data_IF_684699245664
#
_entry.id   IF_684699245664
#
_cell.length_a   1.000
_cell.length_b   1.000
_cell.length_c   1.000
_cell.angle_alpha   90.00
_cell.angle_beta   90.00
_cell.angle_gamma   90.00
#
_symmetry.space_group_name_H-M   'P 1'
#
loop_
_entity.id
_entity.type
_entity.pdbx_description
1 polymer ?
#
# COMPACT_ATOMS: atom_id res chain seq x y z
N UNK A 1 -9.39 -8.32 20.43
CA UNK A 1 -10.69 -7.86 20.45
C UNK A 1 -10.57 -6.60 19.99
N UNK A 2 -11.05 -6.14 18.87
CA UNK A 2 -10.88 -5.04 18.12
C UNK A 2 -12.13 -4.01 19.35
N UNK A 3 -11.06 -2.63 19.45
CA UNK A 3 -11.88 -1.59 20.15
C UNK A 3 -12.52 -0.72 19.21
N UNK A 4 -13.79 -1.36 18.98
CA UNK A 4 -14.95 -0.60 18.05
C UNK A 4 -15.28 0.87 18.00
N UNK A 5 -14.49 1.18 19.39
CA UNK A 5 -14.94 2.80 19.49
C UNK A 5 -13.74 3.70 18.54
N UNK A 6 -12.42 2.90 18.37
CA UNK A 6 -11.79 4.13 17.23
C UNK A 6 -11.69 3.49 16.42
N UNK A 7 -12.22 1.86 16.03
CA UNK A 7 -11.67 1.46 14.10
C UNK A 7 -13.20 0.63 14.17
N UNK A 8 -13.43 1.68 12.63
CA UNK A 8 -14.83 1.47 12.31
C UNK A 8 -14.78 -0.04 10.81
N UNK A 9 -15.71 -0.83 10.70
CA UNK A 9 -15.41 -2.04 9.50
C UNK A 9 -16.22 -0.94 8.48
N UNK A 10 -15.58 -0.84 7.28
CA UNK A 10 -15.62 -0.30 6.10
C UNK A 10 -16.32 -1.14 4.87
N UNK A 11 -15.48 -2.52 4.83
CA UNK A 11 -15.52 -3.50 3.91
C UNK A 11 -15.47 -5.06 4.84
N UNK A 12 -16.04 -5.80 4.12
CA UNK A 12 -17.74 -5.69 3.64
C UNK A 12 -18.40 -5.09 4.46
N UNK A 13 -19.53 -4.13 3.33
CA UNK A 13 -20.42 -3.40 4.13
C UNK A 13 -21.29 -4.01 5.50
N UNK A 14 -21.30 -3.58 6.20
CA UNK A 14 -21.35 -3.76 7.65
C UNK A 14 -23.18 -3.24 7.51
N UNK A 15 -23.57 -2.88 7.12
CA UNK A 15 -25.02 -2.09 6.76
C UNK A 15 -25.78 -3.75 5.61
N UNK A 16 -25.25 -3.64 4.81
CA UNK A 16 -25.64 -5.03 3.70
C UNK A 16 -25.79 -6.07 4.13
N UNK A 17 -24.75 -6.85 5.27
CA UNK A 17 -24.37 -7.67 5.72
C UNK A 17 -23.84 -8.78 4.70
N UNK A 18 -23.44 -8.06 3.83
CA UNK A 18 -22.46 -8.77 2.50
C UNK A 18 -21.28 -9.70 3.15
N UNK A 19 -20.93 -10.41 2.62
CA UNK A 19 -19.57 -11.29 3.23
C UNK A 19 -18.90 -11.50 1.93
N UNK A 20 -17.40 -10.91 2.17
CA UNK A 20 -16.53 -11.13 1.11
C UNK A 20 -16.06 -12.15 1.52
N UNK A 21 -15.91 -12.92 0.36
CA UNK A 21 -15.73 -14.79 0.18
C UNK A 21 -14.69 -14.72 0.78
N UNK A 22 -13.66 -14.06 0.31
CA UNK A 22 -11.69 -13.90 0.16
C UNK A 22 -11.45 -13.94 1.86
N UNK A 23 -12.54 -13.54 2.87
CA UNK A 23 -12.51 -13.44 4.11
C UNK A 23 -11.15 -12.12 4.48
N UNK A 24 -10.98 -11.16 3.61
CA UNK A 24 -10.51 -9.99 3.74
C UNK A 24 -11.52 -8.89 4.21
N UNK A 25 -10.96 -8.09 4.52
CA UNK A 25 -11.31 -6.75 5.47
C UNK A 25 -10.89 -5.62 5.75
N UNK A 26 -11.42 -4.08 5.77
CA UNK A 26 -10.96 -2.81 5.88
C UNK A 26 -11.66 -2.57 7.20
N UNK A 27 -10.90 -2.23 8.21
CA UNK A 27 -11.49 -1.01 9.32
C UNK A 27 -10.33 -0.32 9.54
N UNK A 28 -11.06 1.24 9.91
CA UNK A 28 -10.57 2.39 9.45
C UNK A 28 -10.55 3.06 10.91
N UNK A 29 -9.33 3.92 11.28
CA UNK A 29 -9.23 4.82 12.25
C UNK A 29 -10.12 5.87 12.46
N UNK A 30 -10.93 6.30 13.06
CA UNK A 30 -11.97 7.16 13.33
C UNK A 30 -11.26 8.94 12.98
N UNK A 31 -9.75 8.94 13.58
CA UNK A 31 -9.33 10.13 12.90
C UNK A 31 -8.12 9.37 11.78
N UNK A 32 -8.62 8.73 11.21
CA UNK A 32 -7.63 9.05 9.92
C UNK A 32 -8.58 9.43 8.32
N UNK A 33 -8.24 10.74 8.67
CA UNK A 33 -7.89 11.64 8.02
C UNK A 33 -6.93 12.08 7.15
N UNK A 34 -6.43 11.98 6.28
CA UNK A 34 -5.80 12.41 5.50
C UNK A 34 -6.37 13.04 3.98
N UNK A 35 -5.62 13.83 2.98
CA UNK A 35 -6.29 14.11 2.11
C UNK A 35 -6.35 12.90 0.83
N UNK A 36 -5.42 11.62 1.37
CA UNK A 36 -5.48 10.49 0.28
C UNK A 36 -6.45 9.74 1.39
N UNK A 37 -7.15 9.88 2.19
CA UNK A 37 -8.04 8.96 2.80
C UNK A 37 -8.82 7.72 2.17
N UNK A 38 -9.68 8.52 0.92
CA UNK A 38 -10.70 7.97 0.33
C UNK A 38 -9.88 6.95 -0.81
N UNK A 39 -8.83 7.22 -1.28
CA UNK A 39 -7.59 6.52 -1.99
C UNK A 39 -7.25 5.43 -0.76
N UNK A 40 -6.74 5.44 -0.02
CA UNK A 40 -6.41 4.70 1.11
C UNK A 40 -7.23 3.62 1.05
N UNK A 41 -8.92 3.99 1.30
CA UNK A 41 -9.67 3.01 1.70
C UNK A 41 -10.17 1.82 0.21
N UNK A 42 -10.35 2.71 -0.82
CA UNK A 42 -10.28 2.22 -2.36
C UNK A 42 -9.17 1.00 -2.39
N UNK A 43 -7.99 1.40 -2.10
CA UNK A 43 -6.97 0.57 -2.24
C UNK A 43 -6.75 -0.56 -1.49
N UNK A 44 -7.87 -0.43 0.08
CA UNK A 44 -7.41 -1.09 1.07
C UNK A 44 -8.45 -2.20 0.81
N UNK A 45 -9.85 -1.67 0.08
CA UNK A 45 -10.83 -3.01 -0.39
C UNK A 45 -10.11 -3.95 -1.59
N UNK A 46 -9.83 -3.20 -2.23
CA UNK A 46 -9.21 -4.35 -3.52
C UNK A 46 -8.10 -5.24 -2.81
N UNK A 47 -7.45 -4.76 -1.77
CA UNK A 47 -6.47 -5.65 -1.09
C UNK A 47 -7.40 -7.32 -0.60
N UNK A 48 -8.66 -6.25 0.57
CA UNK A 48 -9.56 -7.16 1.13
C UNK A 48 -10.02 -7.56 0.12
N UNK A 49 -10.88 -7.40 -1.07
CA UNK A 49 -11.15 -8.50 -2.42
C UNK A 49 -10.16 -9.64 -2.72
N UNK A 50 -9.00 -9.95 -2.35
CA UNK A 50 -8.04 -10.64 -2.51
C UNK A 50 -7.29 -11.01 -1.23
N UNK A 51 -8.27 -11.34 -0.50
CA UNK A 51 -7.85 -11.41 1.45
C UNK A 51 -6.79 -11.08 2.20
N UNK A 52 -7.02 -9.80 2.41
CA UNK A 52 -5.88 -9.02 2.81
C UNK A 52 -6.82 -8.84 4.18
N UNK A 53 -6.61 -8.68 5.55
CA UNK A 53 -7.12 -8.00 6.40
C UNK A 53 -6.41 -6.60 6.72
N UNK A 54 -7.01 -5.50 6.57
CA UNK A 54 -6.23 -4.74 6.86
C UNK A 54 -7.22 -3.09 7.94
N UNK A 55 -5.90 -2.80 8.34
CA UNK A 55 -6.29 -1.62 9.07
C UNK A 55 -5.91 -0.17 8.89
N UNK A 56 -7.05 0.48 8.67
CA UNK A 56 -6.06 1.97 8.47
C UNK A 56 -5.97 2.80 9.55
N UNK A 57 -4.81 3.41 9.73
CA UNK A 57 -4.20 3.91 10.81
C UNK A 57 -4.44 5.36 11.39
N UNK A 58 -4.34 5.10 12.46
CA UNK A 58 -4.43 6.89 12.71
C UNK A 58 -3.26 7.70 12.51
N UNK A 59 -3.52 9.08 11.99
CA UNK A 59 -2.53 9.95 12.14
C UNK A 59 -1.97 10.49 13.74
N UNK A 60 -0.99 10.27 13.74
CA UNK A 60 -0.23 11.08 14.88
C UNK A 60 0.31 11.66 14.89
N UNK A 61 0.19 13.29 15.53
CA UNK A 61 0.44 14.60 15.40
C UNK A 61 1.62 14.92 15.81
N UNK A 62 2.62 14.01 16.76
CA UNK A 62 3.53 13.98 17.84
C UNK A 62 5.23 14.14 16.80
N UNK A 63 5.65 15.29 16.81
CA UNK A 63 6.58 15.97 15.95
C UNK A 63 7.33 14.42 15.68
N UNK A 64 8.14 13.96 14.61
CA UNK A 64 9.19 12.95 14.14
C UNK A 64 8.41 11.52 14.58
N UNK A 65 7.24 11.30 15.01
CA UNK A 65 6.45 9.95 14.45
C UNK A 65 6.23 9.64 13.08
N UNK A 66 6.81 8.75 12.84
CA UNK A 66 5.93 8.34 11.57
C UNK A 66 4.68 7.74 11.81
N UNK A 67 4.28 7.81 10.41
CA UNK A 67 2.14 7.87 10.45
C UNK A 67 2.47 6.40 8.97
N UNK A 68 3.30 5.55 9.26
CA UNK A 68 2.00 4.66 8.22
C UNK A 68 0.61 4.65 7.80
N UNK A 69 0.10 4.75 6.94
CA UNK A 69 -1.31 4.66 6.10
C UNK A 69 -1.93 3.34 6.78
N UNK A 70 -1.15 2.21 6.95
CA UNK A 70 -2.04 0.87 6.93
C UNK A 70 -1.38 -0.28 8.48
N UNK A 71 -2.25 -0.96 8.73
CA UNK A 71 -1.73 -2.03 9.17
C UNK A 71 -2.32 -4.14 8.48
N UNK A 72 -0.91 -4.59 7.93
CA UNK A 72 -1.37 -5.85 7.49
C UNK A 72 -1.76 -7.08 8.36
N UNK A 73 -2.71 -7.50 8.83
CA UNK A 73 -3.04 -8.34 9.71
C UNK A 73 -1.63 -9.44 9.97
N UNK A 74 -2.04 -10.17 8.33
CA UNK A 74 -1.18 -11.40 8.43
C UNK A 74 -0.30 -11.75 8.30
N UNK A 75 0.70 -10.14 8.04
CA UNK A 75 2.03 -10.12 7.16
C UNK A 75 2.48 -9.33 8.97
N UNK A 76 1.40 -8.73 9.96
CA UNK A 76 2.28 -8.00 11.04
C UNK A 76 2.80 -7.14 11.28
N UNK A 77 2.57 -6.24 9.83
CA UNK A 77 3.67 -5.42 9.09
C UNK A 77 2.75 -3.61 9.28
N UNK A 78 3.12 -2.48 9.19
CA UNK A 78 2.72 -1.06 8.99
C UNK A 78 3.01 -0.44 7.33
N UNK A 79 2.51 -0.47 6.74
CA UNK A 79 2.54 -0.56 5.52
C UNK A 79 1.80 1.47 4.95
N UNK A 80 2.86 1.92 4.16
CA UNK A 80 2.76 3.15 3.76
C UNK A 80 2.51 2.87 2.16
N UNK A 81 1.24 3.87 2.09
CA UNK A 81 0.21 3.55 0.72
C UNK A 81 1.05 4.54 -0.25
N UNK A 82 0.81 4.79 -1.46
CA UNK A 82 1.07 5.62 -2.78
C UNK A 82 0.64 5.20 -3.77
N UNK A 83 -0.18 6.67 -4.41
CA UNK A 83 -0.64 6.51 -5.68
C UNK A 83 -0.18 6.96 -6.85
N UNK A 84 0.36 6.72 -7.53
CA UNK A 84 0.59 7.02 -9.03
C UNK A 84 -0.13 7.79 -10.06
N UNK A 85 -0.32 8.64 -10.08
CA UNK A 85 -1.38 9.14 -11.51
C UNK A 85 -0.08 9.84 -12.79
N UNK A 86 0.62 10.23 -12.58
CA UNK A 86 1.34 10.86 -13.81
C UNK A 86 2.15 9.72 -14.24
N UNK A 87 2.14 9.08 -15.58
CA UNK A 87 2.84 8.03 -16.26
C UNK A 87 4.03 8.06 -16.64
N UNK A 88 4.86 8.65 -15.59
CA UNK A 88 6.49 9.02 -15.84
C UNK A 88 7.27 8.38 -14.68
N UNK A 89 8.31 7.78 -15.26
CA UNK A 89 9.61 6.91 -14.07
C UNK A 89 10.00 8.27 -12.89
N UNK A 90 10.07 9.20 -13.18
CA UNK A 90 9.95 10.37 -12.42
C UNK A 90 8.74 10.05 -10.94
N UNK A 91 7.54 10.20 -11.59
CA UNK A 91 6.62 10.01 -10.33
C UNK A 91 6.97 8.88 -9.71
N UNK A 92 7.52 7.86 -10.12
CA UNK A 92 7.38 6.44 -9.10
C UNK A 92 8.72 6.78 -8.37
N UNK A 93 9.54 7.30 -8.71
CA UNK A 93 10.62 7.61 -7.84
C UNK A 93 10.48 8.52 -6.96
N UNK A 94 9.60 9.61 -6.71
CA UNK A 94 8.98 10.46 -6.47
C UNK A 94 8.15 9.58 -5.25
N UNK A 95 7.46 8.81 -5.54
CA UNK A 95 6.51 7.69 -4.57
C UNK A 95 6.84 7.09 -3.74
N UNK A 96 8.20 6.02 -4.09
CA UNK A 96 9.38 5.22 -3.52
C UNK A 96 10.00 6.17 -2.56
N UNK A 97 10.32 7.30 -3.01
CA UNK A 97 11.68 8.13 -2.05
C UNK A 97 10.46 8.98 -0.94
N UNK A 98 9.43 9.08 -1.06
CA UNK A 98 8.52 9.62 -0.33
C UNK A 98 8.18 8.53 0.61
N UNK A 99 7.29 7.38 0.46
CA UNK A 99 7.07 6.45 1.16
C UNK A 99 8.14 5.83 2.33
N UNK A 100 9.51 5.65 1.89
CA UNK A 100 10.21 5.19 2.60
C UNK A 100 10.46 6.08 3.80
N UNK A 101 10.26 7.31 3.98
CA UNK A 101 10.46 7.94 4.89
C UNK A 101 9.55 7.77 6.26
N UNK A 102 8.29 6.76 5.79
CA UNK A 102 7.27 6.88 6.56
C UNK A 102 7.24 4.93 6.97
N UNK A 103 7.35 4.45 6.53
CA UNK A 103 7.69 2.65 6.43
C UNK A 103 8.71 2.37 6.26
N UNK A 104 8.32 0.86 6.19
CA UNK A 104 10.03 0.01 5.91
C UNK A 104 9.62 -0.74 4.89
N UNK A 105 7.69 -1.23 4.70
CA UNK A 105 7.39 -1.76 3.71
C UNK A 105 6.14 -0.38 2.88
N UNK A 106 6.47 -0.59 1.60
CA UNK A 106 5.24 0.64 0.69
C UNK A 106 4.07 -0.39 0.36
N UNK A 107 3.37 0.14 -0.34
CA UNK A 107 2.51 -0.45 -1.29
C UNK A 107 1.95 0.96 -2.30
N UNK A 108 2.75 0.64 -3.60
CA UNK A 108 2.56 1.51 -4.50
C UNK A 108 1.26 0.85 -5.59
N UNK A 109 -0.07 1.81 -5.69
CA UNK A 109 -1.04 1.56 -6.51
C UNK A 109 -0.83 2.28 -7.63
N UNK A 110 -0.34 1.89 -9.13
CA UNK A 110 -0.52 2.81 -10.26
C UNK A 110 -1.78 2.72 -10.86
N UNK A 111 -2.47 4.28 -10.91
CA UNK A 111 -3.37 4.36 -11.46
C UNK A 111 -3.21 5.26 -12.82
N UNK A 112 -1.75 5.15 -13.06
CA UNK A 112 -1.61 5.79 -14.58
C UNK A 112 -1.67 5.16 -15.64
N UNK A 113 -1.44 5.21 -16.47
CA UNK A 113 -1.24 4.76 -18.29
C UNK A 113 0.52 4.22 -18.10
N UNK A 114 1.34 4.18 -17.22
CA UNK A 114 2.73 4.09 -17.36
C UNK A 114 3.06 2.93 -17.84
N UNK A 115 4.04 2.78 -18.64
CA UNK A 115 4.82 1.18 -19.27
C UNK A 115 5.63 0.92 -18.10
N UNK A 116 5.54 -0.81 -18.96
CA UNK A 116 6.64 -1.60 -17.90
C UNK A 116 7.70 -0.98 -17.43
N UNK A 117 8.52 -0.64 -18.77
CA UNK A 117 9.69 0.42 -18.92
C UNK A 117 9.96 1.49 -17.68
N UNK A 118 9.21 2.48 -17.83
CA UNK A 118 9.14 3.43 -17.00
C UNK A 118 8.96 2.87 -15.74
N UNK A 119 8.15 2.17 -15.16
CA UNK A 119 7.32 1.84 -14.03
C UNK A 119 8.92 0.79 -13.46
N UNK A 120 9.58 -0.26 -13.93
CA UNK A 120 10.47 -1.00 -13.52
C UNK A 120 11.53 -0.30 -13.33
N UNK A 121 12.01 0.82 -14.22
CA UNK A 121 13.25 1.64 -14.22
C UNK A 121 13.08 3.01 -12.95
N UNK A 122 12.03 3.44 -12.79
CA UNK A 122 11.32 3.76 -11.81
C UNK A 122 11.56 3.46 -10.23
N UNK A 123 11.10 2.24 -10.30
CA UNK A 123 11.08 1.18 -8.75
C UNK A 123 12.69 1.27 -8.80
N UNK A 124 13.24 -0.08 -9.56
CA UNK A 124 14.52 -0.16 -9.46
C UNK A 124 15.65 1.06 -9.16
N UNK A 125 15.31 1.62 -9.75
CA UNK A 125 16.64 2.73 -9.30
C UNK A 125 16.54 3.87 -8.39
N UNK A 126 15.16 3.89 -7.60
CA UNK A 126 14.38 4.14 -5.89
C UNK A 126 15.02 3.54 -5.06
N UNK A 127 14.28 2.14 -5.43
CA UNK A 127 14.76 0.88 -4.19
C UNK A 127 16.29 0.67 -4.09
N UNK A 128 17.01 0.85 -5.13
CA UNK A 128 18.40 0.94 -4.65
C UNK A 128 18.92 1.70 -4.00
N UNK A 129 18.52 2.96 -3.31
CA UNK A 129 18.88 4.01 -2.43
C UNK A 129 18.01 3.97 -1.48
N UNK A 130 16.77 2.88 -1.18
CA UNK A 130 15.66 2.68 -0.12
C UNK A 130 16.39 1.81 0.61
N UNK A 131 17.43 1.74 1.56
CA UNK A 131 17.93 0.51 2.08
C UNK A 131 17.34 0.37 3.56
N UNK A 132 16.49 1.20 3.64
CA UNK A 132 15.66 0.94 4.69
C UNK A 132 13.95 -0.24 4.39
N UNK A 133 13.66 -0.02 3.18
CA UNK A 133 12.74 -0.83 2.72
C UNK A 133 12.71 -2.24 2.30
N UNK A 134 12.34 -3.04 2.65
CA UNK A 134 12.32 -4.50 3.64
C UNK A 134 11.13 -5.31 2.33
N UNK A 135 9.98 -4.32 1.95
CA UNK A 135 9.41 -5.02 0.81
C UNK A 135 8.33 -3.92 0.00
N UNK A 136 8.02 -4.84 -0.81
CA UNK A 136 6.74 -3.95 -1.59
C UNK A 136 5.58 -4.27 -2.28
N UNK A 137 4.47 -4.09 -1.82
CA UNK A 137 3.22 -4.59 -2.51
C UNK A 137 2.90 -3.15 -3.88
N UNK A 138 2.54 -3.99 -5.27
CA UNK A 138 2.57 -3.19 -6.39
C UNK A 138 1.03 -3.71 -7.32
N UNK A 139 0.00 -2.89 -7.00
CA UNK A 139 -1.18 -2.89 -7.93
C UNK A 139 -0.63 -2.33 -9.00
N UNK A 140 -0.71 -3.13 -10.03
CA UNK A 140 -0.73 -2.61 -11.86
C UNK A 140 -1.54 -3.52 -12.60
N UNK A 141 -1.79 -2.71 -13.46
CA UNK A 141 -3.08 -3.37 -14.48
C UNK A 141 -3.78 -4.49 -13.77
N UNK A 142 -4.37 -4.45 -12.62
CA UNK A 142 -5.19 -4.87 -11.97
C UNK A 142 -4.72 -6.29 -11.08
N UNK A 143 -3.50 -6.32 -11.64
CA UNK A 143 -2.67 -7.53 -10.85
C UNK A 143 -1.71 -7.07 -9.17
N UNK A 144 -1.99 -8.04 -8.51
CA UNK A 144 -1.27 -7.72 -7.42
C UNK A 144 0.23 -8.04 -7.37
N UNK A 145 1.22 -7.68 -7.07
CA UNK A 145 2.69 -7.85 -7.00
C UNK A 145 3.35 -7.52 -5.63
N UNK A 146 3.45 -8.64 -5.26
CA UNK A 146 4.81 -8.26 -4.00
C UNK A 146 6.08 -9.05 -4.19
N UNK A 147 6.99 -7.70 -3.78
CA UNK A 147 8.73 -8.44 -3.68
C UNK A 147 8.81 -7.66 -2.47
N UNK A 148 9.94 -8.85 -2.15
CA UNK A 148 11.40 -8.65 -1.07
C UNK A 148 11.97 -8.10 -1.32
N UNK A 149 12.94 -7.41 -0.54
CA UNK A 149 14.11 -6.42 -0.51
C UNK A 149 15.05 -7.34 -1.90
N UNK A 150 15.28 -8.45 -1.57
CA UNK A 150 16.20 -9.50 -2.36
C UNK A 150 15.78 -9.59 -3.76
N UNK A 151 14.50 -9.53 -4.53
CA UNK A 151 13.61 -9.39 -4.97
C UNK A 151 13.92 -8.27 -6.20
N UNK A 152 14.24 -7.34 -5.51
CA UNK A 152 14.67 -5.71 -5.83
C UNK A 152 16.19 -5.71 -7.25
N UNK A 153 16.67 -6.94 -6.77
CA UNK A 153 18.34 -6.71 -7.48
C UNK A 153 18.53 -8.30 -8.44
N UNK A 154 17.99 -9.08 -7.92
CA UNK A 154 17.99 -10.33 -8.23
C UNK A 154 17.44 -10.53 -9.80
N UNK A 155 16.53 -10.08 -10.63
CA UNK A 155 16.21 -10.06 -11.42
C UNK A 155 14.53 -10.22 -11.16
N UNK A 156 13.98 -10.89 -10.53
CA UNK A 156 13.12 -11.26 -9.84
C UNK A 156 11.77 -10.53 -10.75
N UNK A 157 11.91 -9.15 -10.51
CA UNK A 157 11.00 -8.13 -10.21
C UNK A 157 10.60 -7.71 -12.08
N UNK A 158 11.90 -7.88 -12.90
CA UNK A 158 11.57 -8.01 -14.15
C UNK A 158 10.65 -9.34 -14.90
N UNK A 159 11.19 -11.04 -14.30
CA UNK A 159 10.29 -11.79 -14.66
C UNK A 159 8.68 -11.41 -13.99
N UNK A 160 8.06 -11.06 -12.98
CA UNK A 160 7.44 -10.39 -12.62
C UNK A 160 6.41 -9.45 -13.44
N UNK A 161 7.10 -8.50 -13.98
CA UNK A 161 6.25 -7.54 -14.79
C UNK A 161 7.01 -7.34 -16.10
N UNK A 162 5.67 -8.29 -16.86
CA UNK A 162 5.94 -8.23 -18.03
C UNK A 162 5.23 -7.69 -19.06
#
# INVERSE_FOLDING_TARGET
MSNTRTYHLVYPDPITNEEEPSGGYVEVHITHNSHEAERNVETAIILAKVGFKIRLLMIDDTPHTKNPDAYFFNEQVTVEFKHNFTPTRSAIEHAVRAGRKQADYLLLHILSSIDANHLLDGLKNRLYFADNVKGLWLIWQERLYYFERREFFDGTIDLKIQ
#
